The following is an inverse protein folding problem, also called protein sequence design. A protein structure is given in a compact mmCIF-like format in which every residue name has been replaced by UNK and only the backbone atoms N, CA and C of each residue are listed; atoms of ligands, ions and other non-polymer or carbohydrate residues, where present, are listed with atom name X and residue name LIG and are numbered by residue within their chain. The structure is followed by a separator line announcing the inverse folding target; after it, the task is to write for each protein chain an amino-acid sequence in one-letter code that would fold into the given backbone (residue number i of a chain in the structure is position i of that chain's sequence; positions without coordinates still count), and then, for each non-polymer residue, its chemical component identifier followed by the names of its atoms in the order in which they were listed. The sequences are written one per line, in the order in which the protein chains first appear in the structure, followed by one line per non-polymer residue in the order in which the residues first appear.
data_IF_493640600901
#
_entry.id   IF_493640600901
#
_cell.length_a   1.000
_cell.length_b   1.000
_cell.length_c   1.000
_cell.angle_alpha   90.00
_cell.angle_beta   90.00
_cell.angle_gamma   90.00
#
_symmetry.space_group_name_H-M   'P 1'
#
loop_
_entity.id
_entity.type
_entity.pdbx_description
1 polymer ?
#
# COMPACT_ATOMS: atom_id res chain seq x y z
N UNK A 1 48.98 -24.53 18.60
CA UNK A 1 48.81 -24.19 17.20
C UNK A 1 47.40 -24.21 17.17
N UNK A 2 46.76 -23.47 16.94
CA UNK A 2 45.13 -23.50 16.56
C UNK A 2 45.08 -23.30 15.04
N UNK A 3 44.36 -24.04 13.85
CA UNK A 3 44.54 -23.50 12.67
C UNK A 3 43.42 -22.84 12.29
N UNK A 4 43.39 -21.47 11.94
CA UNK A 4 42.48 -20.23 11.59
C UNK A 4 41.38 -20.84 11.09
N UNK A 5 39.71 -21.09 10.99
CA UNK A 5 38.82 -21.06 10.25
C UNK A 5 38.81 -20.57 9.15
N UNK A 6 39.03 -20.72 8.16
CA UNK A 6 38.73 -19.80 6.46
C UNK A 6 37.31 -20.68 6.33
N UNK A 7 36.21 -19.54 6.96
CA UNK A 7 34.58 -19.78 6.15
C UNK A 7 35.07 -19.68 4.44
N UNK A 8 35.20 -20.45 3.77
CA UNK A 8 34.74 -20.05 2.01
C UNK A 8 33.24 -20.65 2.23
N UNK A 9 32.64 -19.80 2.34
CA UNK A 9 31.40 -20.06 1.69
C UNK A 9 31.84 -18.97 0.50
N UNK A 10 30.95 -19.56 -0.51
CA UNK A 10 31.06 -19.53 -1.72
C UNK A 10 29.90 -18.20 -1.71
N UNK A 11 30.20 -16.76 -1.44
CA UNK A 11 29.15 -15.41 -2.16
C UNK A 11 28.63 -16.00 -3.18
N UNK A 12 27.25 -16.31 -3.66
CA UNK A 12 26.92 -16.59 -4.86
C UNK A 12 25.83 -14.75 -5.27
N UNK A 13 25.87 -14.15 -6.50
CA UNK A 13 24.89 -13.27 -6.54
C UNK A 13 23.23 -13.11 -6.64
N UNK A 14 23.26 -14.61 -6.89
CA UNK A 14 22.05 -15.24 -6.82
C UNK A 14 20.99 -14.92 -4.91
N UNK A 15 22.27 -14.73 -4.07
CA UNK A 15 21.86 -15.05 -2.98
C UNK A 15 21.45 -13.30 -2.34
N UNK A 16 21.62 -12.35 -3.08
CA UNK A 16 21.01 -10.76 -2.54
C UNK A 16 19.78 -11.14 -2.17
N UNK A 17 19.27 -10.80 -1.29
CA UNK A 17 18.03 -10.85 -0.47
C UNK A 17 16.63 -10.31 -1.64
N UNK A 18 15.61 -11.02 -1.66
CA UNK A 18 14.83 -10.41 -2.64
C UNK A 18 14.51 -9.25 -2.10
N UNK A 19 14.39 -8.49 -3.17
CA UNK A 19 13.81 -6.75 -2.94
C UNK A 19 13.00 -6.88 -2.03
N UNK A 20 13.16 -6.32 -0.56
CA UNK A 20 12.31 -6.44 0.34
C UNK A 20 11.23 -5.15 0.02
N UNK A 21 9.92 -5.78 0.22
CA UNK A 21 8.90 -5.24 0.36
C UNK A 21 8.39 -3.95 1.14
N UNK A 22 7.40 -3.20 0.87
CA UNK A 22 7.74 -2.12 1.92
C UNK A 22 6.95 -2.51 2.73
N UNK A 23 6.99 -1.83 4.72
CA UNK A 23 6.57 -2.03 5.84
C UNK A 23 5.36 -1.32 6.32
N UNK A 24 5.25 -0.31 5.57
CA UNK A 24 3.92 0.37 5.57
C UNK A 24 2.89 0.36 4.80
N UNK A 25 1.69 0.78 4.24
CA UNK A 25 1.14 0.35 3.19
C UNK A 25 0.00 1.13 3.39
N UNK A 26 -0.35 2.05 2.23
CA UNK A 26 -1.71 3.20 2.58
C UNK A 26 -2.70 2.77 0.97
N UNK A 27 -4.26 2.57 2.07
CA UNK A 27 -4.56 1.82 0.70
C UNK A 27 -6.03 3.06 0.43
N UNK A 28 -5.83 3.18 -0.50
CA UNK A 28 -7.16 4.32 -1.26
C UNK A 28 -8.25 3.84 -2.01
N UNK A 29 -9.43 4.16 -1.94
CA UNK A 29 -10.37 4.04 -2.33
C UNK A 29 -10.74 5.43 -3.43
N UNK A 30 -10.58 5.37 -4.93
CA UNK A 30 -10.38 6.38 -5.96
C UNK A 30 -11.94 6.64 -6.55
N UNK A 31 -12.19 7.64 -7.24
CA UNK A 31 -13.21 7.61 -8.24
C UNK A 31 -12.59 9.15 -9.39
N UNK A 32 -12.80 8.60 -10.82
CA UNK A 32 -12.56 9.66 -11.59
C UNK A 32 -14.22 10.52 -11.29
N UNK A 33 -13.73 11.97 -11.26
CA UNK A 33 -14.68 12.80 -10.26
C UNK A 33 -14.26 14.19 -11.39
N UNK A 34 -14.99 14.52 -12.66
CA UNK A 34 -15.11 15.47 -12.78
C UNK A 34 -13.74 15.18 -14.24
N UNK A 35 -12.90 14.28 -14.51
CA UNK A 35 -11.77 13.93 -15.76
C UNK A 35 -10.45 13.65 -14.70
N UNK A 36 -10.98 13.82 -13.06
CA UNK A 36 -9.41 13.28 -12.42
C UNK A 36 -9.89 12.49 -11.17
N UNK A 37 -9.19 11.54 -11.00
CA UNK A 37 -9.02 10.58 -10.05
C UNK A 37 -8.64 11.63 -8.57
N UNK A 38 -9.67 11.29 -7.47
CA UNK A 38 -9.83 11.88 -6.40
C UNK A 38 -10.06 10.93 -5.25
N UNK A 39 -9.48 11.41 -4.24
CA UNK A 39 -9.28 9.92 -3.01
C UNK A 39 -10.99 9.85 -2.52
N UNK A 40 -11.62 9.12 -2.19
CA UNK A 40 -12.67 8.96 -1.69
C UNK A 40 -12.43 8.21 -0.22
N UNK A 41 -11.47 7.72 0.40
CA UNK A 41 -11.38 7.46 1.53
C UNK A 41 -9.58 7.16 1.25
N UNK A 42 -9.03 7.24 2.52
CA UNK A 42 -7.48 6.76 2.79
C UNK A 42 -7.14 6.12 4.02
N UNK A 43 -6.34 4.86 4.32
CA UNK A 43 -6.35 4.13 5.14
C UNK A 43 -5.22 3.61 5.11
N UNK A 44 -4.77 3.94 6.55
CA UNK A 44 -3.03 3.27 6.89
C UNK A 44 -3.30 2.41 7.12
N UNK A 45 -2.10 1.11 7.14
CA UNK A 45 -2.05 -0.02 7.51
C UNK A 45 -0.42 0.16 8.69
N UNK A 46 -0.20 -0.05 9.30
CA UNK A 46 1.18 0.11 9.90
C UNK A 46 1.77 -1.16 11.01
N UNK A 47 2.71 -1.38 10.87
CA UNK A 47 3.28 -2.37 11.69
C UNK A 47 3.28 -2.02 12.81
N UNK A 48 3.38 -2.96 14.27
CA UNK A 48 3.84 -2.40 15.63
C UNK A 48 5.22 -2.23 15.41
N UNK A 49 5.83 -0.53 15.81
CA UNK A 49 7.03 -0.28 15.60
C UNK A 49 7.88 -1.26 16.61
N UNK A 50 7.67 -1.86 17.38
CA UNK A 50 8.82 -2.22 18.27
C UNK A 50 9.47 -4.06 17.84
N UNK A 51 8.34 -4.45 16.73
CA UNK A 51 8.87 -5.44 16.25
C UNK A 51 8.93 -5.21 14.59
N UNK A 52 9.78 -5.77 13.93
CA UNK A 52 10.43 -4.97 13.22
C UNK A 52 9.55 -5.37 11.90
N UNK A 53 8.26 -5.73 11.94
CA UNK A 53 7.46 -7.03 10.87
C UNK A 53 6.81 -6.14 9.87
N UNK A 54 7.66 -6.55 8.80
CA UNK A 54 7.24 -6.36 7.51
C UNK A 54 5.55 -6.66 7.09
N UNK A 55 4.85 -6.11 6.49
CA UNK A 55 3.31 -6.62 6.30
C UNK A 55 3.86 -7.09 4.64
N UNK A 56 3.84 -7.88 4.33
CA UNK A 56 4.47 -8.70 3.20
C UNK A 56 3.14 -9.52 2.94
N UNK A 57 3.21 -9.86 1.31
CA UNK A 57 2.75 -11.45 1.19
C UNK A 57 1.02 -10.90 1.35
N UNK A 58 0.49 -12.01 1.70
CA UNK A 58 -0.92 -12.46 1.73
C UNK A 58 -1.42 -11.38 3.15
N UNK A 59 -0.54 -10.69 3.47
CA UNK A 59 -0.80 -9.91 4.95
C UNK A 59 -1.06 -8.23 3.71
N UNK A 60 -1.15 -8.64 2.79
CA UNK A 60 -1.54 -7.39 2.19
C UNK A 60 -2.66 -8.08 0.82
N UNK A 61 -2.34 -9.13 0.18
CA UNK A 61 -3.44 -9.86 -0.65
C UNK A 61 -4.90 -9.89 -0.35
N UNK A 62 -4.58 -10.48 1.27
CA UNK A 62 -5.90 -10.85 2.09
C UNK A 62 -6.80 -9.52 2.13
N UNK A 63 -6.22 -8.26 2.66
CA UNK A 63 -6.91 -7.15 2.73
C UNK A 63 -7.43 -6.42 1.30
N UNK A 64 -6.50 -6.61 0.51
CA UNK A 64 -7.02 -6.28 -1.14
C UNK A 64 -7.82 -6.70 -1.59
N UNK A 65 -8.28 -8.02 -1.45
CA UNK A 65 -9.63 -9.35 -1.98
C UNK A 65 -10.77 -8.55 -0.79
N UNK A 66 -10.88 -8.89 0.68
CA UNK A 66 -11.82 -8.20 1.28
C UNK A 66 -12.01 -6.87 0.96
N UNK A 67 -11.42 -5.99 0.88
CA UNK A 67 -12.14 -4.25 0.03
C UNK A 67 -12.28 -4.37 -1.27
N UNK A 68 -12.36 -5.47 -1.76
CA UNK A 68 -12.55 -5.65 -3.27
C UNK A 68 -14.29 -6.17 -3.33
N UNK A 69 -14.19 -7.50 -2.30
CA UNK A 69 -15.45 -7.81 -1.93
C UNK A 69 -16.29 -7.48 -1.64
N UNK A 70 -16.07 -6.18 -0.25
CA UNK A 70 -16.80 -5.53 0.01
C UNK A 70 -17.45 -4.21 -0.96
N UNK A 71 -17.00 -4.08 -1.80
CA UNK A 71 -17.20 -2.65 -2.66
C UNK A 71 -17.90 -3.54 -3.73
N UNK A 72 -17.71 -4.29 -4.04
CA UNK A 72 -18.60 -4.90 -5.37
C UNK A 72 -19.80 -5.59 -4.51
N UNK A 73 -19.82 -6.20 -3.70
CA UNK A 73 -21.31 -6.44 -2.72
C UNK A 73 -22.66 -5.62 -3.51
N UNK A 74 -23.65 -5.93 -4.09
CA UNK A 74 -24.37 -5.09 -4.87
C UNK A 74 -25.47 -4.39 -3.54
N UNK A 75 -25.40 -4.94 -2.18
CA UNK A 75 -26.03 -4.14 -1.37
C UNK A 75 -25.50 -3.01 -1.05
N UNK A 76 -23.96 -2.56 -1.29
CA UNK A 76 -23.26 -1.66 -0.97
C UNK A 76 -23.27 -0.52 -1.97
N UNK A 77 -23.92 -0.81 -3.15
CA UNK A 77 -24.01 -0.21 -4.75
C UNK A 77 -24.45 1.12 -4.35
N UNK A 78 -25.86 1.19 -3.86
CA UNK A 78 -26.66 2.70 -3.80
C UNK A 78 -25.75 3.12 -2.61
N UNK A 79 -25.13 2.72 -1.23
CA UNK A 79 -24.50 3.71 -0.53
C UNK A 79 -23.07 4.48 -1.16
N UNK A 80 -22.46 3.61 -1.99
CA UNK A 80 -21.25 3.97 -2.53
C UNK A 80 -21.56 5.15 -3.73
N UNK A 81 -22.80 4.53 -4.54
CA UNK A 81 -22.68 5.75 -5.72
C UNK A 81 -23.74 7.00 -4.76
N UNK A 82 -24.35 7.19 -4.41
CA UNK A 82 -24.71 8.28 -2.97
C UNK A 82 -23.66 8.85 -2.72
N UNK A 83 -22.31 8.57 -2.40
CA UNK A 83 -21.41 9.22 -1.51
C UNK A 83 -20.49 9.70 -2.60
N UNK A 84 -20.34 8.97 -3.71
CA UNK A 84 -19.81 9.29 -4.99
C UNK A 84 -20.05 10.39 -5.67
N UNK A 85 -21.96 10.83 -5.66
CA UNK A 85 -22.94 11.65 -5.89
C UNK A 85 -22.27 12.91 -5.20
N UNK A 86 -21.98 13.00 -3.98
CA UNK A 86 -21.89 14.10 -2.74
C UNK A 86 -20.26 14.55 -3.53
N UNK A 87 -19.51 13.36 -3.74
CA UNK A 87 -18.04 13.58 -4.08
C UNK A 87 -18.02 14.56 -5.14
N UNK A 88 -18.83 14.58 -6.19
CA UNK A 88 -19.39 15.31 -7.24
C UNK A 88 -18.95 16.86 -6.72
N UNK A 89 -20.20 17.03 -5.91
CA UNK A 89 -20.15 18.37 -5.16
C UNK A 89 -18.95 19.00 -4.84
N UNK A 90 -18.49 18.01 -3.56
CA UNK A 90 -18.10 18.38 -2.68
C UNK A 90 -16.38 18.67 -3.24
N UNK A 91 -15.87 18.19 -4.46
CA UNK A 91 -14.82 18.25 -5.03
C UNK A 91 -15.06 19.71 -5.55
N UNK A 92 -16.04 19.65 -6.58
CA UNK A 92 -16.58 21.30 -7.13
C UNK A 92 -16.35 22.73 -6.28
N UNK A 93 -17.00 22.28 -4.81
CA UNK A 93 -16.62 23.07 -3.92
C UNK A 93 -15.16 23.51 -3.36
N UNK A 94 -14.83 22.64 -3.40
CA UNK A 94 -13.01 22.23 -2.81
C UNK A 94 -12.02 21.68 -3.82
N UNK A 95 -11.83 22.02 -4.82
CA UNK A 95 -11.12 21.71 -5.70
C UNK A 95 -9.65 21.23 -5.54
N UNK A 96 -8.97 21.78 -4.43
CA UNK A 96 -7.90 21.35 -3.60
C UNK A 96 -7.88 20.77 -2.75
N UNK A 97 -8.92 20.31 -2.31
CA UNK A 97 -9.23 18.66 -1.38
C UNK A 97 -8.62 17.45 -2.07
N UNK A 98 -8.04 16.92 -1.03
CA UNK A 98 -7.31 15.69 -1.86
C UNK A 98 -6.09 15.52 -2.75
N UNK A 99 -5.54 16.96 -2.94
CA UNK A 99 -4.46 17.10 -3.42
C UNK A 99 -3.27 17.80 -3.32
N UNK A 100 -3.32 18.57 -1.87
CA UNK A 100 -2.33 19.06 -0.59
C UNK A 100 -2.42 17.82 -0.04
N UNK A 101 -0.95 17.82 0.89
CA UNK A 101 -0.64 17.44 1.81
C UNK A 101 -0.66 18.60 3.07
N UNK A 102 -1.49 18.12 3.64
CA UNK A 102 -1.29 19.22 5.28
C UNK A 102 -0.07 18.93 5.95
N UNK A 103 0.70 19.60 6.17
CA UNK A 103 2.10 19.62 6.87
C UNK A 103 1.51 18.64 8.46
N UNK A 104 1.44 16.84 7.99
CA UNK A 104 0.74 16.23 9.24
C UNK A 104 1.90 15.93 10.02
N UNK A 105 1.94 16.46 11.80
CA UNK A 105 2.62 16.19 12.86
C UNK A 105 2.99 14.85 12.60
N UNK A 106 4.19 13.84 12.39
CA UNK A 106 4.56 12.51 12.10
C UNK A 106 4.97 12.66 13.82
N UNK A 107 4.80 11.46 14.59
CA UNK A 107 4.80 11.10 16.24
C UNK A 107 6.47 11.28 16.21
N UNK A 108 7.53 11.18 16.90
CA UNK A 108 8.72 10.59 17.21
C UNK A 108 9.01 9.63 16.79
N UNK A 109 7.99 8.60 16.22
CA UNK A 109 8.35 7.18 15.98
C UNK A 109 7.96 7.24 14.45
N UNK A 110 7.83 7.91 13.87
CA UNK A 110 7.15 7.97 12.16
C UNK A 110 6.02 7.24 11.90
N UNK A 111 4.73 7.36 13.22
CA UNK A 111 3.61 6.99 12.76
C UNK A 111 3.02 8.53 12.35
N UNK A 112 2.19 8.87 11.95
CA UNK A 112 1.16 9.97 11.59
C UNK A 112 0.36 9.66 12.50
N UNK A 113 -0.19 11.21 13.61
CA UNK A 113 -1.33 10.95 14.50
C UNK A 113 -2.22 10.84 13.94
N UNK A 114 -3.26 10.46 14.98
CA UNK A 114 -4.29 9.81 14.58
C UNK A 114 -5.31 11.27 14.72
N UNK A 115 -6.18 11.18 13.40
CA UNK A 115 -6.64 12.26 13.23
C UNK A 115 -7.90 12.10 14.35
N UNK A 116 -7.72 13.55 14.74
CA UNK A 116 -8.75 13.39 15.66
C UNK A 116 -10.62 13.31 15.01
N UNK A 117 -11.47 11.53 15.26
CA UNK A 117 -11.97 11.38 14.48
C UNK A 117 -12.93 12.17 14.20
N UNK A 118 -13.42 12.70 13.17
CA UNK A 118 -14.59 14.19 13.07
C UNK A 118 -14.52 14.38 11.28
N UNK A 119 -13.97 14.20 10.04
CA UNK A 119 -14.43 14.13 8.97
C UNK A 119 -14.07 12.89 7.76
N UNK A 120 -14.57 12.31 8.11
CA UNK A 120 -14.66 11.21 6.88
C UNK A 120 -15.44 11.58 5.75
N UNK A 121 -15.25 12.61 5.15
CA UNK A 121 -15.96 13.11 4.12
C UNK A 121 -17.12 12.00 3.20
N UNK A 122 -16.44 11.03 2.99
CA UNK A 122 -17.58 9.92 2.33
C UNK A 122 -17.39 8.93 3.88
N UNK A 123 -18.28 8.51 4.67
CA UNK A 123 -18.02 7.73 5.50
C UNK A 123 -18.61 6.15 5.57
N UNK A 124 -19.53 5.93 4.46
CA UNK A 124 -19.09 4.41 4.34
C UNK A 124 -18.32 3.44 3.67
N UNK A 125 -17.79 4.73 2.33
CA UNK A 125 -16.96 4.62 1.77
C UNK A 125 -15.70 3.90 2.43
N UNK A 126 -15.14 5.50 3.54
CA UNK A 126 -14.68 4.92 4.63
C UNK A 126 -14.39 3.25 5.37
N UNK A 127 -15.67 3.40 5.53
CA UNK A 127 -16.09 2.53 6.54
C UNK A 127 -15.52 1.11 5.89
N UNK A 128 -15.87 1.10 4.86
CA UNK A 128 -15.54 -0.06 3.80
C UNK A 128 -14.37 -0.46 3.79
N UNK A 129 -13.72 0.95 2.95
CA UNK A 129 -12.06 0.71 3.21
C UNK A 129 -11.50 0.08 4.19
N UNK A 130 -11.86 0.51 5.65
CA UNK A 130 -11.29 0.40 7.19
C UNK A 130 -11.60 -1.08 7.31
N UNK A 131 -12.80 -1.67 7.18
CA UNK A 131 -13.23 -2.98 7.32
C UNK A 131 -12.55 -3.66 6.79
N UNK A 132 -12.29 -3.76 5.60
CA UNK A 132 -11.44 -4.51 4.48
C UNK A 132 -9.47 -4.29 4.88
N UNK A 133 -9.61 -3.12 4.79
CA UNK A 133 -7.81 -3.10 5.38
C UNK A 133 -7.32 -3.51 6.26
N UNK A 134 -8.46 -3.58 7.84
CA UNK A 134 -8.39 -4.32 8.74
C UNK A 134 -8.26 -5.87 9.16
N UNK A 135 -8.53 -6.30 7.55
CA UNK A 135 -8.70 -8.36 7.24
C UNK A 135 -7.25 -8.93 8.00
N UNK A 136 -7.09 -9.87 8.18
CA UNK A 136 -6.54 -10.94 8.62
C UNK A 136 -5.57 -12.03 8.03
N UNK A 137 -4.59 -12.43 7.58
CA UNK A 137 -4.31 -13.83 7.61
C UNK A 137 -4.28 -14.59 8.64
N UNK A 138 -3.73 -14.29 9.94
CA UNK A 138 -3.52 -15.30 11.12
C UNK A 138 -3.61 -14.60 12.39
N UNK A 139 -4.31 -15.43 13.18
CA UNK A 139 -4.59 -14.60 14.62
C UNK A 139 -3.54 -13.86 15.47
N UNK A 140 -2.28 -13.95 15.18
CA UNK A 140 -1.14 -13.41 15.99
C UNK A 140 -0.78 -12.05 15.78
N UNK A 141 -1.30 -11.90 14.88
CA UNK A 141 -0.53 -9.91 14.56
C UNK A 141 -1.86 -9.06 14.42
N UNK A 142 -2.11 -7.88 15.07
CA UNK A 142 -2.92 -6.65 14.91
C UNK A 142 -2.06 -5.65 14.28
N UNK A 143 -2.34 -5.44 12.71
CA UNK A 143 -2.03 -4.08 12.19
C UNK A 143 -2.70 -2.76 13.19
N UNK A 144 -2.16 -1.81 12.74
CA UNK A 144 -2.47 -0.97 13.66
C UNK A 144 -2.99 0.04 11.86
N UNK A 145 -4.72 0.08 12.03
CA UNK A 145 -5.46 0.44 10.98
C UNK A 145 -6.00 1.75 10.99
N UNK A 146 -5.47 2.93 10.78
CA UNK A 146 -6.23 4.29 11.05
C UNK A 146 -6.59 4.78 9.36
N UNK A 147 -7.42 5.82 9.56
CA UNK A 147 -8.23 6.37 8.53
C UNK A 147 -6.98 7.85 8.29
N UNK A 148 -6.95 7.80 7.15
CA UNK A 148 -6.16 8.93 6.80
C UNK A 148 -6.82 9.73 6.26
N UNK A 149 -6.19 11.36 5.86
CA UNK A 149 -7.07 12.39 5.80
C UNK A 149 -6.84 12.28 3.41
N UNK A 150 -8.15 12.88 3.32
CA UNK A 150 -7.81 12.68 1.95
C UNK A 150 -6.65 13.21 0.83
N UNK A 151 -6.26 14.30 1.40
CA UNK A 151 -5.02 14.96 1.13
C UNK A 151 -3.79 14.26 1.27
N UNK A 152 -3.67 12.83 1.91
CA UNK A 152 -2.58 11.87 2.15
C UNK A 152 -1.97 11.73 0.91
N UNK A 153 -0.87 12.08 0.60
CA UNK A 153 -0.58 11.56 -0.80
C UNK A 153 0.56 10.78 -0.45
N UNK A 154 0.55 9.28 -1.64
CA UNK A 154 1.81 8.36 -1.46
C UNK A 154 2.65 9.59 -2.25
N UNK A 155 3.76 9.45 -1.64
CA UNK A 155 5.51 10.55 -2.06
C UNK A 155 6.12 9.12 -2.92
N UNK A 156 7.16 9.53 -3.74
CA UNK A 156 7.36 9.18 -4.67
C UNK A 156 8.66 8.46 -4.08
N UNK A 157 9.75 9.74 -3.04
CA UNK A 157 10.67 9.74 -2.38
C UNK A 157 10.13 8.69 -0.61
N UNK A 158 9.27 8.38 -0.66
CA UNK A 158 9.02 7.57 0.53
C UNK A 158 9.01 6.12 0.55
N UNK A 159 10.09 5.81 -0.12
CA UNK A 159 10.45 4.36 -0.35
C UNK A 159 9.97 3.11 0.84
N UNK A 160 9.67 3.51 1.93
CA UNK A 160 9.29 2.72 3.18
C UNK A 160 7.54 2.49 2.90
N UNK A 161 7.02 2.80 2.19
CA UNK A 161 5.45 2.74 1.92
C UNK A 161 5.19 2.05 0.90
N UNK A 162 4.32 1.37 0.47
CA UNK A 162 3.77 0.83 -0.35
C UNK A 162 2.06 1.19 -0.58
N UNK A 163 1.60 1.10 -1.67
CA UNK A 163 -0.02 2.27 -2.05
C UNK A 163 -0.56 0.97 -2.49
N UNK A 164 -2.22 0.79 -2.00
CA UNK A 164 -2.91 0.64 -3.02
C UNK A 164 -4.01 1.01 -3.24
N UNK A 165 -4.26 0.98 -4.33
CA UNK A 165 -5.89 1.92 -4.95
C UNK A 165 -6.85 0.67 -5.60
N UNK A 166 -7.81 1.47 -4.72
CA UNK A 166 -9.34 0.61 -5.83
C UNK A 166 -9.50 1.71 -5.96
N UNK A 167 -9.83 1.58 -7.78
CA UNK A 167 -10.55 2.03 -8.47
C UNK A 167 -12.48 1.78 -8.47
N UNK A 168 -13.13 2.74 -7.76
CA UNK A 168 -14.69 2.65 -7.74
C UNK A 168 -15.39 3.62 -8.81
N UNK A 169 -14.46 4.18 -10.33
CA UNK A 169 -15.34 4.90 -11.12
C UNK A 169 -16.01 3.79 -11.78
N UNK A 170 -16.28 2.60 -11.54
CA UNK A 170 -17.56 1.90 -12.38
C UNK A 170 -17.36 0.62 -11.14
N UNK A 171 -18.54 0.58 -10.80
CA UNK A 171 -18.95 -0.59 -9.92
C UNK A 171 -18.87 -1.83 -10.38
N UNK A 172 -18.92 -1.74 -11.13
CA UNK A 172 -19.90 -3.16 -12.48
C UNK A 172 -18.43 -3.66 -12.67
N UNK A 173 -17.28 -3.18 -12.90
CA UNK A 173 -15.93 -3.40 -13.43
C UNK A 173 -14.87 -2.64 -12.36
N UNK A 174 -14.83 -2.90 -10.96
CA UNK A 174 -13.49 -2.21 -10.11
C UNK A 174 -12.69 -2.51 -10.60
N UNK A 175 -11.58 -2.05 -10.71
CA UNK A 175 -10.09 -1.99 -10.56
C UNK A 175 -9.18 -1.92 -9.33
N UNK A 176 -8.09 -2.41 -9.30
CA UNK A 176 -6.78 -2.27 -8.44
C UNK A 176 -5.66 -2.43 -9.03
N UNK A 177 -4.87 -1.97 -7.29
CA UNK A 177 -3.23 -1.95 -7.86
C UNK A 177 -2.58 -1.64 -6.72
N UNK A 178 -1.19 -2.41 -6.97
CA UNK A 178 -0.62 -2.46 -5.70
C UNK A 178 0.85 -1.95 -5.97
N UNK A 179 1.04 -1.04 -5.83
CA UNK A 179 2.64 -0.41 -6.13
C UNK A 179 3.28 -0.51 -4.43
N UNK A 180 4.33 -0.99 -5.05
CA UNK A 180 5.54 -1.20 -3.92
C UNK A 180 7.11 -0.84 -4.59
N UNK A 181 7.52 -0.52 -3.92
CA UNK A 181 9.39 -0.40 -4.47
C UNK A 181 9.68 -1.05 -3.08
N UNK A 182 10.99 -1.80 -3.94
CA UNK A 182 11.89 -2.51 -2.99
C UNK A 182 12.95 -1.13 -2.02
N UNK A 183 12.70 -1.67 -0.73
CA UNK A 183 13.21 -0.97 0.53
C UNK A 183 14.50 -1.00 0.61
N UNK A 184 15.66 -0.40 0.78
CA UNK A 184 16.60 -0.59 0.86
C UNK A 184 16.85 -0.47 2.81
N UNK A 185 16.19 0.21 3.48
CA UNK A 185 16.56 0.12 4.89
C UNK A 185 16.44 -1.47 5.53
N UNK A 186 15.65 -2.23 4.84
CA UNK A 186 14.99 -3.84 5.49
C UNK A 186 16.13 -4.74 5.44
N UNK A 187 17.02 -4.33 4.16
CA UNK A 187 18.17 -4.70 3.49
C UNK A 187 19.47 -4.93 5.07
N UNK A 188 19.87 -3.15 5.26
CA UNK A 188 20.83 -2.38 5.95
C UNK A 188 20.24 -2.95 7.47
N UNK A 189 19.04 -3.62 8.02
CA UNK A 189 19.37 -4.03 9.41
C UNK A 189 19.54 -5.50 9.33
N UNK A 190 19.13 -5.89 8.18
CA UNK A 190 19.63 -7.60 8.44
C UNK A 190 20.99 -7.45 8.36
N UNK A 191 21.71 -6.77 7.88
CA UNK A 191 23.67 -6.93 7.79
C UNK A 191 23.57 -6.56 8.47
N UNK A 192 23.10 -5.10 9.59
CA UNK A 192 23.80 -4.85 10.65
C UNK A 192 23.76 -5.94 11.73
N UNK A 193 22.82 -7.25 11.47
CA UNK A 193 22.69 -7.66 12.83
C UNK A 193 23.48 -9.10 12.25
N UNK A 194 24.59 -9.32 11.16
CA UNK A 194 25.43 -10.13 10.73
C UNK A 194 26.91 -9.52 10.90
N UNK A 195 27.27 -8.05 11.01
CA UNK A 195 28.86 -7.80 11.40
C UNK A 195 29.65 -7.39 10.54
N UNK A 196 29.48 -7.66 8.89
CA UNK A 196 29.89 -8.04 8.22
C UNK A 196 30.57 -6.48 7.49
N UNK A 197 31.45 -6.20 6.92
CA UNK A 197 31.93 -4.95 5.96
C UNK A 197 31.37 -4.99 4.79
N UNK A 198 30.54 -3.52 4.49
CA UNK A 198 29.63 -3.65 3.34
C UNK A 198 30.54 -3.72 1.92
N UNK A 199 30.15 -4.89 1.23
CA UNK A 199 30.19 -4.29 -0.67
C UNK A 199 29.20 -3.00 -0.62
N UNK A 200 29.80 -2.51 -1.91
CA UNK A 200 29.26 -1.58 -2.46
C UNK A 200 27.41 -2.18 -2.88
N UNK A 201 26.39 -2.41 -2.44
CA UNK A 201 24.84 -2.24 -2.69
C UNK A 201 24.40 -1.15 -3.28
N UNK A 202 25.10 -0.66 -4.40
CA UNK A 202 23.72 0.04 -4.62
C UNK A 202 22.52 -0.31 -5.31
N UNK A 203 21.85 -0.78 -4.99
CA UNK A 203 20.49 -1.23 -5.81
C UNK A 203 19.86 -0.20 -6.78
N UNK A 204 19.56 -1.48 -7.86
CA UNK A 204 18.88 -0.55 -9.29
C UNK A 204 18.22 0.55 -8.88
N UNK A 205 18.39 1.97 -9.06
CA UNK A 205 17.39 2.84 -9.10
C UNK A 205 16.35 2.77 -10.14
N UNK A 206 15.64 1.19 -9.68
CA UNK A 206 14.87 1.00 -11.09
C UNK A 206 14.03 2.47 -11.31
N UNK A 207 14.31 3.10 -12.24
CA UNK A 207 13.22 4.00 -12.94
C UNK A 207 11.69 3.65 -11.96
N UNK A 208 11.60 4.07 -11.07
CA UNK A 208 10.63 4.40 -9.81
C UNK A 208 8.91 4.54 -10.70
N UNK A 209 8.87 4.24 -12.08
CA UNK A 209 7.39 4.46 -12.74
C UNK A 209 6.63 3.43 -12.11
N UNK A 210 5.40 4.08 -11.24
CA UNK A 210 4.20 4.14 -10.51
C UNK A 210 3.98 2.79 -11.64
N UNK A 211 3.79 1.56 -11.58
CA UNK A 211 3.46 0.60 -12.30
C UNK A 211 2.57 -0.13 -11.22
N UNK A 212 0.93 -0.25 -11.49
CA UNK A 212 -0.05 -1.08 -10.60
C UNK A 212 0.49 -2.42 -10.95
N UNK A 213 0.87 -3.04 -9.93
CA UNK A 213 1.24 -4.55 -10.03
C UNK A 213 0.05 -5.22 -9.41
N UNK A 214 -0.12 -6.98 -10.29
CA UNK A 214 -1.61 -7.47 -9.90
C UNK A 214 -0.81 -7.97 -8.30
N UNK A 215 -1.85 -8.71 -7.42
CA UNK A 215 -1.80 -9.53 -6.57
C UNK A 215 -0.21 -10.58 -6.95
N UNK A 216 -0.56 -11.48 -7.85
CA UNK A 216 0.31 -12.32 -8.20
C UNK A 216 1.63 -11.60 -8.83
N UNK A 217 1.81 -10.71 -9.51
CA UNK A 217 3.03 -9.88 -9.81
C UNK A 217 3.57 -9.19 -8.59
N UNK A 218 3.19 -9.07 -7.54
CA UNK A 218 3.71 -8.53 -6.58
C UNK A 218 3.89 -9.50 -5.24
N UNK A 219 3.18 -10.82 -5.52
CA UNK A 219 3.89 -11.91 -4.31
C UNK A 219 4.81 -12.44 -5.22
N UNK A 220 5.48 -12.59 -6.82
CA UNK A 220 6.22 -12.77 -7.14
C UNK A 220 7.22 -12.24 -6.78
N UNK A 221 7.12 -10.78 -6.88
CA UNK A 221 8.56 -9.55 -6.41
C UNK A 221 9.11 -9.92 -5.57
N UNK A 222 8.12 -10.19 -4.38
CA UNK A 222 8.58 -9.87 -2.66
C UNK A 222 8.64 -11.08 -1.79
N UNK A 223 7.70 -12.07 -2.77
CA UNK A 223 7.53 -13.56 -1.29
C UNK A 223 7.80 -14.44 -2.08
N UNK A 224 7.13 -15.17 -2.81
CA UNK A 224 7.56 -16.40 -3.59
C UNK A 224 6.81 -16.38 -5.05
N UNK A 225 7.67 -16.81 -5.78
CA UNK A 225 7.65 -17.44 -7.16
C UNK A 225 5.90 -17.91 -7.62
N UNK A 226 5.36 -18.77 -6.20
CA UNK A 226 4.08 -19.49 -6.84
C UNK A 226 3.20 -18.73 -5.91
N UNK A 227 2.13 -18.15 -6.79
CA UNK A 227 1.17 -17.23 -6.22
C UNK A 227 0.22 -18.54 -5.63
N UNK A 228 -0.18 -18.18 -4.55
CA UNK A 228 -1.39 -18.36 -3.91
C UNK A 228 -2.90 -18.57 -4.22
N UNK A 229 -4.16 -19.17 -3.88
CA UNK A 229 -5.07 -19.53 -4.63
C UNK A 229 -5.60 -17.79 -4.68
N UNK A 230 -5.82 -17.34 -3.52
CA UNK A 230 -6.56 -15.79 -2.99
C UNK A 230 -5.74 -14.63 -4.27
N UNK A 231 -4.69 -14.89 -4.37
CA UNK A 231 -3.94 -13.72 -5.44
C UNK A 231 -4.88 -14.24 -6.53
N UNK A 232 -4.86 -15.80 -7.30
CA UNK A 232 -5.36 -15.97 -8.34
C UNK A 232 -6.70 -15.25 -8.37
N UNK A 233 -7.81 -15.70 -7.45
CA UNK A 233 -8.95 -15.05 -7.88
C UNK A 233 -8.40 -13.38 -8.17
N UNK A 234 -7.67 -12.24 -7.43
CA UNK A 234 -7.58 -11.37 -8.26
C UNK A 234 -6.79 -11.08 -9.55
N UNK A 235 -6.92 -12.00 -9.83
CA UNK A 235 -5.95 -11.67 -11.52
C UNK A 235 -7.21 -11.58 -12.67
N UNK A 236 -8.24 -11.43 -12.23
CA UNK A 236 -8.96 -11.67 -13.08
C UNK A 236 -9.70 -10.36 -13.25
N UNK A 237 -8.80 -9.47 -12.12
CA UNK A 237 -9.99 -7.99 -11.77
C UNK A 237 -8.74 -7.39 -12.71
N UNK A 238 -9.35 -6.11 -13.50
CA UNK A 238 -8.56 -5.32 -14.13
C UNK A 238 -7.27 -4.43 -13.16
N UNK A 239 -6.60 -3.76 -13.78
CA UNK A 239 -5.22 -2.98 -13.21
C UNK A 239 -6.09 -1.82 -13.10
N UNK A 240 -5.81 -1.04 -12.06
CA UNK A 240 -6.16 0.63 -12.36
C UNK A 240 -5.19 1.50 -13.49
N UNK A 241 -5.66 2.42 -14.14
CA UNK A 241 -5.19 3.16 -14.87
C UNK A 241 -3.70 4.21 -14.26
N UNK A 242 -2.56 4.08 -15.01
CA UNK A 242 -1.56 4.86 -14.48
C UNK A 242 -2.30 6.23 -13.90
N UNK A 243 -3.18 7.04 -14.43
CA UNK A 243 -3.56 8.48 -14.49
C UNK A 243 -4.05 8.45 -13.04
N UNK A 244 -4.51 7.00 -12.28
CA UNK A 244 -5.24 7.17 -10.92
C UNK A 244 -3.95 7.47 -10.37
N UNK A 245 -2.80 7.09 -10.23
CA UNK A 245 -1.81 7.30 -10.38
C UNK A 245 -1.03 8.54 -9.76
N UNK A 246 -1.37 9.25 -10.85
CA UNK A 246 -0.47 10.80 -11.13
C UNK A 246 -1.23 11.76 -10.17
N UNK A 247 -0.59 12.50 -9.38
CA UNK A 247 -0.51 13.82 -9.34
C UNK A 247 -1.29 14.93 -10.19
N UNK A 248 -2.61 14.76 -10.10
CA UNK A 248 -2.90 16.40 -11.00
C UNK A 248 -2.36 17.92 -10.29
N UNK A 249 -1.01 17.74 -11.17
CA UNK A 249 -0.25 19.17 -10.94
C UNK A 249 -1.36 20.34 -11.65
N UNK A 250 -2.14 21.28 -10.31
CA UNK A 250 -2.23 22.51 -11.29
C UNK A 250 -1.83 23.40 -10.96
#
# INVERSE_FOLDING_TARGET
MAAPWTSTLPWSPASLPSAKPPSRWMFYVVSNIAGQYRPLAVVGRYGNTLDYDVFCGLDIVTPVRRVLTILSDPANRLAIESERALAIEFFHEHPHRGTGDPAYPVSEWGTPEPIKSGSDEFPFISTCLLLGARERTTHERRPHVQSLPLGRIYRDGDTESGMVLVDTTNLETLRYGIVAFATQRAVEWELAQWGDEWPDFTPPRDQQLRQPLSAVDYLKRFVSSVPGEEAMELEAIPLVDVAAMERTSC
#
